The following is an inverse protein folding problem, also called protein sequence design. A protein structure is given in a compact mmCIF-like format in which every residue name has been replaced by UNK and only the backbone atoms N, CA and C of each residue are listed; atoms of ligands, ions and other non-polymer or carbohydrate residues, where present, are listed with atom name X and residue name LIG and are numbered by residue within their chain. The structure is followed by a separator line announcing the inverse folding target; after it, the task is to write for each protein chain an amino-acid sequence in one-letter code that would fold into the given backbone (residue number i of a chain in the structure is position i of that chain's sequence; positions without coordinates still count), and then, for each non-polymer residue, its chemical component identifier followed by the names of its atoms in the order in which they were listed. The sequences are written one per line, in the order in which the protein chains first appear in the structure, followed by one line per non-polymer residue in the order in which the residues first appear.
data_IF_149315260216
#
_entry.id   IF_149315260216
#
_cell.length_a   1.000
_cell.length_b   1.000
_cell.length_c   1.000
_cell.angle_alpha   90.00
_cell.angle_beta   90.00
_cell.angle_gamma   90.00
#
_symmetry.space_group_name_H-M   'P 1'
#
loop_
_entity.id
_entity.type
_entity.pdbx_description
1 polymer ?
#
# COMPACT_ATOMS: atom_id res chain seq x y z
N UNK A 1 -4.74 13.75 16.87
CA UNK A 1 -3.87 12.61 16.94
C UNK A 1 -3.53 12.23 15.30
N UNK A 2 -2.26 12.29 15.65
CA UNK A 2 -1.26 12.14 14.20
C UNK A 2 -1.61 10.67 13.70
N UNK A 3 -1.92 10.12 12.24
CA UNK A 3 -2.52 9.04 12.16
C UNK A 3 -1.51 8.30 10.82
N UNK A 4 -0.79 7.33 11.39
CA UNK A 4 0.59 6.43 10.90
C UNK A 4 -0.03 5.92 9.44
N UNK A 5 0.58 6.45 8.46
CA UNK A 5 0.03 5.88 6.74
C UNK A 5 -0.78 6.12 6.15
N UNK A 6 -1.38 7.76 6.54
CA UNK A 6 -2.23 8.58 6.07
C UNK A 6 -1.76 10.01 5.70
N UNK A 7 -1.94 10.64 4.56
CA UNK A 7 -2.18 12.16 4.22
C UNK A 7 -2.69 12.87 5.11
N UNK A 8 -2.44 13.92 5.76
CA UNK A 8 -2.96 14.77 6.44
C UNK A 8 -2.44 15.96 6.52
N UNK A 9 -3.14 17.06 6.77
CA UNK A 9 -2.96 18.54 6.91
C UNK A 9 -2.24 18.73 8.28
N UNK A 10 -1.31 19.27 8.76
CA UNK A 10 -0.83 19.25 10.08
C UNK A 10 -0.11 20.88 10.31
N UNK A 11 -0.59 21.42 11.40
CA UNK A 11 0.58 22.62 11.25
C UNK A 11 1.47 23.26 12.18
N UNK A 12 2.50 23.58 11.23
CA UNK A 12 4.34 23.73 11.91
C UNK A 12 3.90 24.61 13.34
N UNK A 13 4.58 23.93 14.04
CA UNK A 13 4.36 24.52 15.79
C UNK A 13 5.39 24.82 16.07
N UNK A 14 6.89 24.30 15.37
CA UNK A 14 8.32 24.47 15.95
C UNK A 14 9.19 24.29 14.82
N UNK A 15 10.03 25.69 14.89
CA UNK A 15 11.11 25.06 13.75
C UNK A 15 12.78 24.88 14.14
N UNK A 16 13.19 23.80 13.52
CA UNK A 16 14.65 23.46 14.43
C UNK A 16 15.69 23.65 13.50
N UNK A 17 17.13 23.59 13.38
CA UNK A 17 18.23 22.92 12.85
C UNK A 17 17.98 21.67 11.99
N UNK A 18 17.32 20.35 11.96
CA UNK A 18 16.97 19.21 11.48
C UNK A 18 15.61 18.69 10.68
N UNK A 19 14.42 20.45 10.63
CA UNK A 19 13.38 20.85 10.15
C UNK A 19 11.91 21.31 10.92
N UNK A 20 11.10 21.01 10.98
CA UNK A 20 9.95 21.62 11.57
C UNK A 20 9.08 20.34 12.24
N UNK A 21 9.10 21.01 13.00
CA UNK A 21 7.66 19.91 13.67
C UNK A 21 6.53 20.42 13.86
N UNK A 22 5.41 19.09 13.21
CA UNK A 22 4.06 19.11 12.83
C UNK A 22 3.28 19.06 13.40
N UNK A 23 1.94 19.05 14.20
CA UNK A 23 1.09 18.76 15.00
C UNK A 23 0.36 19.55 15.84
N UNK A 24 1.04 18.83 17.25
CA UNK A 24 0.19 19.87 18.85
C UNK A 24 1.22 19.52 19.63
N UNK A 25 1.34 20.46 20.44
CA UNK A 25 2.90 19.95 21.57
C UNK A 25 2.77 18.39 22.16
N UNK A 26 1.47 18.16 22.49
CA UNK A 26 1.18 16.60 22.83
C UNK A 26 1.54 15.70 22.28
N UNK A 27 1.11 15.93 20.54
CA UNK A 27 1.05 14.73 19.57
C UNK A 27 2.00 15.66 18.25
N UNK A 28 2.95 15.31 17.93
CA UNK A 28 4.18 15.49 17.00
C UNK A 28 4.73 15.22 16.60
N UNK A 29 5.66 15.22 14.80
CA UNK A 29 5.88 14.52 13.89
C UNK A 29 7.21 15.83 13.28
N UNK A 30 8.47 15.05 13.10
CA UNK A 30 9.38 15.91 12.61
C UNK A 30 8.97 15.78 10.57
N UNK A 31 9.03 16.83 10.10
CA UNK A 31 9.37 16.83 8.55
C UNK A 31 10.96 17.48 8.56
N UNK A 32 11.45 16.30 8.01
CA UNK A 32 13.04 17.05 7.45
C UNK A 32 13.36 17.99 6.83
N UNK A 33 13.99 18.77 7.44
CA UNK A 33 14.64 19.76 6.58
C UNK A 33 14.61 20.09 4.94
N UNK A 34 15.35 18.94 4.43
CA UNK A 34 15.23 18.58 3.02
C UNK A 34 13.77 18.65 2.25
N UNK A 35 13.15 18.37 3.28
CA UNK A 35 11.65 18.44 2.56
C UNK A 35 10.73 19.74 2.94
N UNK A 36 11.38 20.32 3.91
CA UNK A 36 10.63 21.71 4.05
C UNK A 36 9.98 22.86 3.03
N UNK A 37 9.37 23.35 3.01
CA UNK A 37 8.82 24.13 1.73
C UNK A 37 9.41 25.36 2.05
N UNK A 38 10.26 26.04 0.80
CA UNK A 38 10.68 27.61 1.22
C UNK A 38 9.69 28.11 1.58
N UNK A 39 10.45 29.30 2.79
CA UNK A 39 9.55 30.53 3.50
C UNK A 39 8.23 29.85 4.30
N UNK A 40 8.34 28.82 4.63
CA UNK A 40 7.63 27.72 5.72
C UNK A 40 7.62 28.58 7.20
N UNK A 41 6.29 29.25 7.70
CA UNK A 41 6.27 29.66 9.30
C UNK A 41 5.91 29.02 10.00
N UNK A 42 5.91 29.64 11.71
CA UNK A 42 5.47 28.90 12.85
C UNK A 42 3.68 29.27 12.45
N UNK A 43 2.72 27.95 12.45
CA UNK A 43 1.06 27.98 11.73
C UNK A 43 0.82 27.54 10.61
N UNK A 44 1.95 27.40 9.51
CA UNK A 44 1.66 26.82 8.95
C UNK A 44 1.12 25.50 8.11
N UNK A 45 -0.33 25.73 7.42
CA UNK A 45 -0.40 24.21 7.17
C UNK A 45 -0.27 23.68 5.91
N UNK A 46 0.58 22.22 6.67
CA UNK A 46 1.43 21.49 5.58
C UNK A 46 0.86 20.26 5.10
N UNK A 47 0.39 19.70 3.95
CA UNK A 47 -0.36 18.53 3.99
C UNK A 47 0.94 17.11 3.86
N UNK A 48 1.33 16.21 4.21
CA UNK A 48 1.77 15.61 4.97
C UNK A 48 1.59 14.22 4.65
N UNK A 49 2.34 12.95 4.29
CA UNK A 49 2.04 11.52 4.78
C UNK A 49 3.21 11.07 6.31
N UNK A 50 2.52 10.27 6.50
CA UNK A 50 2.82 10.17 8.18
C UNK A 50 3.73 8.43 7.99
N UNK A 51 4.75 8.45 8.30
CA UNK A 51 5.52 7.09 8.32
C UNK A 51 7.01 6.77 9.45
N UNK A 52 7.13 5.59 9.49
CA UNK A 52 8.55 5.45 10.16
C UNK A 52 9.85 5.34 9.48
N UNK A 53 10.58 6.20 10.12
CA UNK A 53 11.64 5.88 9.39
C UNK A 53 12.90 4.17 9.44
N UNK A 54 14.05 4.35 9.09
CA UNK A 54 15.09 3.10 9.28
C UNK A 54 15.34 3.12 10.72
N UNK A 55 14.78 3.87 11.54
CA UNK A 55 14.91 3.75 13.29
C UNK A 55 13.45 3.67 13.51
N UNK A 56 12.56 3.13 12.96
CA UNK A 56 11.36 3.22 13.45
C UNK A 56 10.78 4.31 14.26
N UNK A 57 11.17 5.42 14.08
CA UNK A 57 10.56 6.94 14.55
C UNK A 57 9.71 7.12 13.78
N UNK A 58 8.41 7.74 14.18
CA UNK A 58 7.34 8.58 13.33
C UNK A 58 7.89 9.95 12.84
N UNK A 59 7.90 9.95 11.30
CA UNK A 59 8.40 11.01 10.88
C UNK A 59 7.64 11.65 9.49
N UNK A 60 7.60 12.90 9.31
CA UNK A 60 6.81 13.16 8.04
C UNK A 60 7.16 13.42 6.86
N UNK A 61 6.53 13.77 5.76
CA UNK A 61 6.98 13.73 4.58
C UNK A 61 5.86 14.14 3.71
N UNK A 62 6.59 15.06 2.56
CA UNK A 62 5.65 16.13 1.40
C UNK A 62 5.54 15.29 0.14
N UNK A 63 6.77 14.02 0.42
CA UNK A 63 6.54 13.00 -0.77
C UNK A 63 4.92 12.18 -0.91
N UNK A 64 4.57 12.10 -2.23
CA UNK A 64 3.15 11.03 -1.80
C UNK A 64 3.78 9.98 -2.15
N UNK A 65 3.19 8.76 -1.31
CA UNK A 65 3.51 7.60 -1.67
C UNK A 65 2.08 6.96 -2.34
N UNK A 66 2.56 6.16 -2.97
CA UNK A 66 1.80 5.26 -4.19
C UNK A 66 0.46 4.23 -3.82
N UNK A 67 0.55 4.43 -2.21
CA UNK A 67 -0.46 4.02 -1.39
C UNK A 67 -0.62 4.48 0.13
N UNK A 68 -1.87 4.32 0.76
CA UNK A 68 -2.39 4.94 2.18
C UNK A 68 -2.60 3.75 3.08
N UNK A 69 -2.52 3.93 3.78
CA UNK A 69 -3.17 2.38 4.99
C UNK A 69 -4.73 2.43 5.04
N UNK A 70 -4.72 1.00 4.52
CA UNK A 70 -6.47 0.32 3.96
C UNK A 70 -6.81 0.89 2.57
N UNK A 71 -5.75 1.02 1.59
CA UNK A 71 -5.55 1.21 0.39
C UNK A 71 -4.78 0.11 -0.58
N UNK A 72 -4.92 0.00 -1.98
CA UNK A 72 -4.38 -1.00 -2.41
C UNK A 72 -3.88 -0.23 -3.51
N UNK A 73 -2.46 -0.87 -3.84
CA UNK A 73 -1.52 -0.53 -5.57
C UNK A 73 -0.86 -1.46 -5.61
N UNK A 74 -0.30 -1.74 -7.13
CA UNK A 74 0.66 -2.50 -7.58
C UNK A 74 1.67 -1.80 -7.24
N UNK A 75 2.61 -2.57 -6.71
CA UNK A 75 4.04 -2.18 -6.42
C UNK A 75 5.18 -3.00 -6.79
N UNK A 76 6.09 -2.33 -7.10
CA UNK A 76 7.24 -2.97 -7.44
C UNK A 76 8.02 -3.50 -6.82
N UNK A 77 8.53 -4.82 -6.44
CA UNK A 77 9.43 -5.30 -5.79
C UNK A 77 10.87 -5.08 -6.01
N UNK A 78 11.59 -4.29 -5.16
CA UNK A 78 12.88 -3.81 -5.52
C UNK A 78 14.29 -4.89 -5.15
N UNK A 79 13.62 -5.51 -4.00
CA UNK A 79 14.47 -6.80 -3.22
C UNK A 79 13.88 -7.46 -2.34
N UNK A 80 14.52 -8.48 -2.79
CA UNK A 80 13.40 -10.12 -1.97
C UNK A 80 15.36 -10.10 -0.76
N UNK A 81 14.46 -10.30 0.57
CA UNK A 81 15.25 -10.67 1.35
C UNK A 81 15.18 -12.15 2.70
N UNK A 82 15.74 -12.06 3.54
CA UNK A 82 15.45 -13.25 4.77
C UNK A 82 13.83 -13.10 5.53
N UNK A 83 13.66 -11.79 5.10
CA UNK A 83 12.50 -11.77 5.94
C UNK A 83 10.89 -11.46 5.07
N UNK A 84 11.66 -11.29 3.59
CA UNK A 84 10.24 -10.69 2.85
C UNK A 84 10.71 -10.15 2.13
N UNK A 85 10.24 -9.65 0.85
CA UNK A 85 9.91 -8.26 -0.22
C UNK A 85 10.05 -7.09 0.13
N UNK A 86 11.55 -5.92 -0.81
CA UNK A 86 10.88 -4.65 -0.01
C UNK A 86 10.08 -3.77 -0.99
N UNK A 87 9.10 -3.44 -1.56
CA UNK A 87 8.59 -2.74 -2.27
C UNK A 87 8.88 -1.24 -2.21
N UNK A 88 9.12 -0.91 -3.51
CA UNK A 88 9.06 0.58 -4.02
C UNK A 88 7.38 1.10 -3.95
N UNK A 89 7.24 2.09 -2.85
CA UNK A 89 5.69 2.62 -2.62
C UNK A 89 6.25 4.39 -2.60
N UNK A 90 7.66 4.84 -3.50
CA UNK A 90 7.37 6.29 -3.54
C UNK A 90 8.00 7.21 -2.50
N UNK A 91 8.81 6.09 -1.42
CA UNK A 91 9.00 6.81 -0.45
C UNK A 91 10.73 5.93 -0.08
N UNK A 92 11.82 6.98 0.51
CA UNK A 92 13.08 6.42 0.72
C UNK A 92 13.24 5.33 1.46
N UNK A 93 12.15 5.02 2.21
CA UNK A 93 12.13 3.73 2.94
C UNK A 93 11.16 2.62 2.14
N UNK A 94 12.17 1.80 1.44
CA UNK A 94 10.90 0.32 1.24
C UNK A 94 10.22 -0.37 1.87
N UNK A 95 8.83 -0.65 1.57
CA UNK A 95 7.97 -1.30 2.25
C UNK A 95 8.18 -2.41 2.26
N UNK A 96 8.12 -3.41 3.30
CA UNK A 96 7.95 -4.63 3.45
C UNK A 96 6.98 -5.48 3.77
N UNK A 97 7.35 -6.39 2.76
CA UNK A 97 5.88 -7.79 2.24
C UNK A 97 6.31 -9.04 3.10
N UNK A 98 6.45 -9.19 4.11
CA UNK A 98 6.70 -10.44 4.57
C UNK A 98 6.04 -11.48 3.99
N UNK A 99 7.57 -12.40 4.44
CA UNK A 99 6.33 -14.27 3.69
C UNK A 99 5.58 -14.30 3.86
N UNK A 100 5.02 -14.47 4.99
CA UNK A 100 3.35 -14.66 5.70
C UNK A 100 2.56 -14.27 5.04
N UNK A 101 2.64 -12.85 4.52
CA UNK A 101 1.49 -12.13 3.68
C UNK A 101 1.87 -12.09 1.95
N UNK A 102 2.43 -13.31 1.85
CA UNK A 102 2.48 -13.52 0.23
C UNK A 102 2.31 -14.43 -0.12
N UNK A 103 1.39 -14.45 -1.28
CA UNK A 103 0.38 -15.50 -1.61
C UNK A 103 0.68 -16.13 -2.62
N UNK A 104 1.97 -16.00 -3.12
CA UNK A 104 2.68 -16.83 -4.33
C UNK A 104 4.30 -16.25 -4.17
N UNK A 105 5.19 -16.76 -4.74
CA UNK A 105 6.51 -16.62 -4.53
C UNK A 105 6.73 -15.24 -5.53
N UNK A 106 7.57 -14.23 -4.73
CA UNK A 106 7.81 -13.02 -5.25
C UNK A 106 8.90 -13.07 -5.71
N UNK A 107 9.46 -12.54 -6.82
CA UNK A 107 10.71 -12.07 -7.58
C UNK A 107 10.58 -10.73 -7.94
N UNK A 108 12.28 -10.48 -7.36
CA UNK A 108 12.96 -9.21 -7.54
C UNK A 108 12.81 -8.07 -8.93
N UNK A 109 12.16 -6.81 -9.43
CA UNK A 109 11.64 -6.48 -10.37
C UNK A 109 10.29 -7.18 -11.00
N UNK A 110 9.41 -7.69 -10.59
CA UNK A 110 7.75 -8.09 -10.73
C UNK A 110 7.30 -7.12 -9.87
N UNK A 111 5.49 -6.64 -9.92
CA UNK A 111 4.84 -6.24 -9.94
C UNK A 111 3.80 -6.88 -9.07
N UNK A 112 3.37 -6.56 -7.88
CA UNK A 112 2.06 -7.18 -7.42
C UNK A 112 1.42 -6.26 -6.37
N UNK A 113 -0.29 -6.78 -6.87
CA UNK A 113 -0.96 -5.96 -6.27
C UNK A 113 -0.87 -6.54 -4.25
N UNK A 114 -0.85 -5.23 -3.58
CA UNK A 114 -0.95 -5.42 -1.97
C UNK A 114 -2.18 -3.80 -1.91
N UNK A 115 -2.17 -4.27 -0.45
CA UNK A 115 -2.79 -3.26 0.48
C UNK A 115 -1.78 -2.93 1.58
N UNK A 116 -1.51 -1.74 2.39
CA UNK A 116 -1.21 -1.30 3.09
C UNK A 116 -1.70 -1.76 4.32
N UNK A 117 -1.08 -2.10 5.44
CA UNK A 117 -1.45 -2.42 7.26
C UNK A 117 -0.99 -2.11 8.05
N UNK A 118 -1.27 -2.17 9.31
CA UNK A 118 -0.64 -1.69 10.27
C UNK A 118 -0.45 -3.32 10.99
N UNK A 119 0.90 -3.94 10.95
CA UNK A 119 1.19 -4.77 11.76
C UNK A 119 0.81 -4.76 13.28
N UNK A 120 1.54 -5.90 14.09
CA UNK A 120 1.36 -5.90 15.90
C UNK A 120 2.54 -5.38 15.99
N UNK A 121 3.40 -5.04 15.47
CA UNK A 121 4.14 -4.15 15.88
C UNK A 121 4.40 -2.37 15.51
N UNK A 122 2.83 -2.02 15.28
CA UNK A 122 2.47 -0.90 14.76
C UNK A 122 3.91 -0.26 13.96
N UNK A 123 4.01 -0.93 12.82
CA UNK A 123 4.30 -0.95 11.89
C UNK A 123 3.66 -1.04 10.30
N UNK A 124 4.13 0.18 9.48
CA UNK A 124 3.50 -0.01 8.35
C UNK A 124 4.30 -1.29 7.34
N UNK A 125 3.06 -2.00 6.76
CA UNK A 125 3.29 -3.31 6.15
C UNK A 125 2.63 -3.52 4.96
N UNK A 126 3.33 -4.16 3.51
CA UNK A 126 2.25 -4.69 2.54
C UNK A 126 1.62 -6.29 2.84
N UNK A 127 0.80 -6.38 2.12
CA UNK A 127 0.03 -7.79 2.22
C UNK A 127 -0.69 -7.70 1.11
N UNK A 128 -0.10 -9.32 0.46
CA UNK A 128 -0.91 -9.69 -0.83
C UNK A 128 -2.17 -10.24 -0.48
N UNK A 129 -2.55 -10.65 0.48
CA UNK A 129 -4.35 -11.15 1.27
C UNK A 129 -5.41 -9.57 0.93
N UNK A 130 -5.55 -9.52 -0.30
CA UNK A 130 -5.92 -8.35 -0.63
C UNK A 130 -7.47 -8.26 -0.15
N UNK A 131 -8.37 -9.64 -0.52
CA UNK A 131 -9.41 -9.81 -0.43
C UNK A 131 -10.41 -8.65 0.70
N UNK A 132 -10.01 -8.81 1.91
CA UNK A 132 -10.61 -7.89 2.68
C UNK A 132 -10.38 -6.23 2.44
N UNK A 133 -9.52 -5.87 1.93
CA UNK A 133 -9.56 -4.54 1.07
C UNK A 133 -10.60 -3.87 -0.24
N UNK A 134 -10.56 -5.03 -0.76
CA UNK A 134 -11.86 -4.74 -1.82
C UNK A 134 -13.37 -4.24 -2.15
N UNK A 135 -13.39 -3.29 -2.61
CA UNK A 135 -15.30 -3.32 -2.14
C UNK A 135 -15.59 -3.57 -2.96
N UNK A 136 -16.91 -3.80 -2.61
CA UNK A 136 -18.50 -4.42 -3.41
C UNK A 136 -18.74 -3.14 -4.52
N UNK A 137 -19.23 -3.48 -5.94
CA UNK A 137 -19.82 -2.26 -6.62
C UNK A 137 -21.08 -2.93 -7.50
N UNK A 138 -21.61 -1.90 -7.62
CA UNK A 138 -23.10 -2.23 -8.83
C UNK A 138 -22.40 -1.40 -9.90
N UNK A 139 -21.50 -0.85 -10.53
CA UNK A 139 -20.88 0.04 -11.18
C UNK A 139 -20.80 -0.64 -12.84
N UNK A 140 -20.31 -2.26 -12.98
CA UNK A 140 -20.30 -3.08 -13.95
C UNK A 140 -22.44 -3.79 -14.58
N UNK A 141 -22.09 -3.34 -15.62
CA UNK A 141 -23.71 -4.18 -16.08
C UNK A 141 -23.12 -5.54 -16.77
N UNK A 142 -23.78 -6.30 -16.93
CA UNK A 142 -23.44 -7.44 -17.33
C UNK A 142 -23.06 -7.70 -18.80
N UNK A 143 -21.98 -8.38 -18.74
CA UNK A 143 -21.34 -8.51 -20.23
C UNK A 143 -20.21 -6.96 -20.71
N UNK A 144 -19.98 -6.20 -19.51
CA UNK A 144 -19.01 -5.30 -19.44
C UNK A 144 -17.84 -6.06 -19.35
N UNK A 145 -16.83 -5.44 -20.08
CA UNK A 145 -15.74 -6.19 -20.59
C UNK A 145 -14.93 -5.53 -19.37
N UNK A 146 -14.14 -6.41 -18.13
CA UNK A 146 -13.44 -5.65 -16.85
C UNK A 146 -11.94 -6.40 -17.08
N UNK A 147 -11.20 -5.46 -16.21
CA UNK A 147 -9.71 -6.25 -15.94
C UNK A 147 -9.68 -6.54 -14.52
N UNK A 148 -8.44 -7.45 -14.56
CA UNK A 148 -8.97 -8.69 -13.01
C UNK A 148 -7.16 -8.87 -12.70
N UNK A 149 -6.82 -8.83 -11.45
CA UNK A 149 -6.01 -9.60 -10.64
C UNK A 149 -6.62 -10.98 -10.34
N UNK A 150 -6.03 -11.95 -10.50
CA UNK A 150 -6.16 -13.13 -9.52
C UNK A 150 -5.47 -13.09 -8.01
N UNK A 151 -6.63 -13.35 -7.28
CA UNK A 151 -5.99 -12.97 -5.89
C UNK A 151 -6.36 -14.37 -4.94
N UNK A 152 -7.06 -15.24 -5.75
CA UNK A 152 -7.17 -16.99 -5.21
C UNK A 152 -7.84 -17.86 -6.05
N UNK A 153 -7.45 -19.25 -5.98
CA UNK A 153 -8.02 -19.98 -6.32
C UNK A 153 -8.49 -21.19 -5.70
N UNK A 154 -9.94 -21.54 -5.52
CA UNK A 154 -10.58 -22.45 -4.86
C UNK A 154 -10.86 -23.77 -5.71
N UNK A 155 -10.12 -24.58 -5.84
CA UNK A 155 -10.65 -25.81 -7.25
C UNK A 155 -12.00 -26.15 -7.29
N UNK A 156 -12.80 -26.55 -6.27
CA UNK A 156 -14.76 -26.54 -5.18
C UNK A 156 -14.90 -25.41 -6.15
N UNK A 157 -14.76 -24.34 -5.97
CA UNK A 157 -15.36 -23.10 -5.86
C UNK A 157 -15.32 -22.04 -7.21
N UNK A 158 -14.40 -21.61 -7.65
CA UNK A 158 -13.73 -20.98 -8.74
C UNK A 158 -12.92 -20.09 -8.27
N UNK A 159 -12.30 -18.61 -9.20
CA UNK A 159 -11.77 -17.91 -8.83
C UNK A 159 -12.20 -16.60 -8.34
N UNK A 160 -11.04 -16.28 -7.37
CA UNK A 160 -11.20 -14.61 -6.62
C UNK A 160 -10.29 -13.88 -7.74
N UNK A 161 -10.85 -12.49 -7.68
CA UNK A 161 -10.48 -11.63 -8.66
C UNK A 161 -10.55 -10.45 -8.47
N UNK A 162 -9.66 -9.40 -7.73
CA UNK A 162 -9.32 -7.94 -7.70
C UNK A 162 -10.06 -7.37 -9.08
N UNK A 163 -11.16 -6.78 -9.23
CA UNK A 163 -11.44 -6.09 -10.39
C UNK A 163 -10.99 -4.62 -10.33
N UNK A 164 -10.47 -4.40 -11.51
CA UNK A 164 -9.75 -3.20 -11.59
C UNK A 164 -8.81 -2.89 -10.36
N UNK A 165 -8.23 -3.70 -9.75
CA UNK A 165 -7.58 -3.44 -8.65
C UNK A 165 -7.96 -3.14 -7.58
N UNK A 166 -9.61 -2.78 -6.92
CA UNK A 166 -10.12 -2.82 -6.51
C UNK A 166 -11.62 -3.14 -5.71
N UNK A 167 -12.09 -4.19 -6.96
CA UNK A 167 -13.63 -4.17 -6.50
C UNK A 167 -13.22 -5.92 -6.47
N UNK A 168 -14.24 -6.59 -5.54
CA UNK A 168 -13.86 -7.93 -5.43
C UNK A 168 -15.03 -8.61 -6.41
N UNK A 169 -14.31 -9.44 -7.63
CA UNK A 169 -15.15 -10.30 -8.67
C UNK A 169 -14.64 -11.86 -8.28
N UNK A 170 -16.11 -12.38 -8.57
CA UNK A 170 -15.85 -13.86 -8.03
C UNK A 170 -16.26 -14.35 -9.97
N UNK A 171 -15.75 -15.55 -10.26
CA UNK A 171 -15.68 -16.53 -11.44
C UNK A 171 -16.04 -17.85 -10.97
N UNK A 172 -17.23 -18.46 -10.96
CA UNK A 172 -17.72 -19.99 -10.42
C UNK A 172 -16.73 -20.70 -11.67
N UNK A 173 -16.70 -22.12 -11.17
CA UNK A 173 -16.29 -23.12 -12.02
C UNK A 173 -17.17 -23.96 -13.21
N UNK A 174 -18.40 -23.18 -13.04
CA UNK A 174 -19.18 -23.62 -14.60
C UNK A 174 -18.60 -22.39 -15.59
N UNK A 175 -18.45 -21.06 -15.14
CA UNK A 175 -18.34 -19.81 -15.94
C UNK A 175 -16.59 -20.35 -16.26
N UNK A 176 -15.60 -21.08 -16.06
CA UNK A 176 -14.71 -21.39 -16.17
C UNK A 176 -14.44 -22.43 -17.08
N UNK A 177 -14.09 -21.51 -18.84
CA UNK A 177 -13.59 -22.20 -20.15
C UNK A 177 -12.08 -22.37 -19.86
N UNK A 178 -11.96 -23.54 -20.42
CA UNK A 178 -10.50 -23.50 -20.69
C UNK A 178 -9.09 -22.43 -21.27
N UNK A 179 -9.89 -21.35 -21.80
CA UNK A 179 -9.54 -20.21 -22.34
C UNK A 179 -8.95 -19.73 -21.40
N UNK A 180 -9.68 -19.26 -19.98
CA UNK A 180 -9.33 -18.39 -19.03
C UNK A 180 -8.57 -18.73 -18.63
N UNK A 181 -8.24 -20.43 -18.57
CA UNK A 181 -6.74 -20.91 -17.39
C UNK A 181 -5.78 -20.36 -18.37
N UNK A 182 -5.60 -20.32 -19.78
CA UNK A 182 -4.39 -19.89 -20.76
C UNK A 182 -4.34 -18.30 -20.47
N UNK A 183 -5.61 -17.41 -19.90
CA UNK A 183 -5.22 -15.76 -19.75
C UNK A 183 -4.70 -15.77 -18.61
N UNK A 184 -4.77 -16.89 -17.43
CA UNK A 184 -4.28 -16.17 -15.85
C UNK A 184 -2.71 -16.80 -15.86
N UNK A 185 -1.90 -16.17 -15.94
CA UNK A 185 -0.37 -16.06 -15.86
C UNK A 185 -0.26 -16.57 -14.28
N UNK A 186 -1.37 -17.33 -13.90
CA UNK A 186 -0.46 -18.18 -12.79
C UNK A 186 0.96 -18.36 -12.85
N UNK A 187 1.94 -17.66 -12.22
CA UNK A 187 2.82 -18.21 -11.24
C UNK A 187 2.78 -19.40 -10.40
N UNK A 188 2.89 -20.21 -10.60
CA UNK A 188 2.67 -21.75 -9.74
C UNK A 188 3.36 -21.24 -8.59
N UNK A 189 3.37 -21.58 -7.32
CA UNK A 189 4.49 -21.98 -6.20
C UNK A 189 6.00 -22.48 -6.43
#
# INVERSE_FOLDING_TARGET
MIQLGKTQCLNVIKKTDFGVYLGTEDDKVLLPKKQVPEDTEIGDALTVFVYRDSSDRLIATTNTPRIELGGLARLKVSEVSSIGAFLDWGLEKNLLLPYREQTTHVNTGDEYLVALYIDRSNRLAATMKVSRYLKTTDKYVKDSAVSGTVIGIKPDHGIYVAVDDKYYGFITRNEMSDNILSLIHISEP
#
